data_IF_916050292101
#
_entry.id   IF_916050292101
#
_cell.length_a   1.000
_cell.length_b   1.000
_cell.length_c   1.000
_cell.angle_alpha   90.00
_cell.angle_beta   90.00
_cell.angle_gamma   90.00
#
_symmetry.space_group_name_H-M   'P 1'
#
loop_
_entity.id
_entity.type
_entity.pdbx_description
1 polymer ?
#
# COMPACT_ATOMS: atom_id res chain seq x y z
N UNK A 1 15.91 -2.78 2.19
CA UNK A 1 14.39 -2.98 2.22
C UNK A 1 13.10 -2.27 2.13
N UNK A 2 13.14 -1.08 3.10
CA UNK A 2 12.22 -0.29 3.37
C UNK A 2 12.35 0.84 2.17
N UNK A 3 13.79 1.39 1.64
CA UNK A 3 13.76 1.84 0.23
C UNK A 3 12.93 1.05 -0.81
N UNK A 4 13.06 -0.20 -0.90
CA UNK A 4 12.38 -1.18 -1.70
C UNK A 4 10.84 -0.97 -1.94
N UNK A 5 10.52 -1.33 -0.74
CA UNK A 5 8.99 -0.98 -0.35
C UNK A 5 8.51 0.56 -0.80
N UNK A 6 8.81 1.32 -0.17
CA UNK A 6 8.48 2.65 -0.93
C UNK A 6 9.11 2.89 -2.15
N UNK A 7 9.57 2.47 -3.31
CA UNK A 7 9.42 2.28 -4.52
C UNK A 7 8.11 1.83 -4.92
N UNK A 8 8.27 0.30 -4.50
CA UNK A 8 7.04 -0.01 -5.00
C UNK A 8 5.57 0.21 -4.92
N UNK A 9 5.45 0.65 -3.47
CA UNK A 9 3.75 1.73 -3.29
C UNK A 9 4.22 2.79 -4.39
N UNK A 10 4.82 3.66 -4.33
CA UNK A 10 5.07 4.59 -5.40
C UNK A 10 4.79 4.08 -6.92
N UNK A 11 5.48 3.15 -7.31
CA UNK A 11 4.82 2.28 -8.79
C UNK A 11 3.58 2.16 -8.97
N UNK A 12 2.87 1.70 -7.45
CA UNK A 12 1.95 1.26 -7.52
C UNK A 12 0.98 2.28 -8.05
N UNK A 13 1.13 3.36 -6.92
CA UNK A 13 0.60 4.49 -7.06
C UNK A 13 0.36 5.49 -8.84
N UNK A 14 1.35 5.00 -9.18
CA UNK A 14 1.77 5.75 -10.53
C UNK A 14 1.45 5.46 -11.69
N UNK A 15 1.36 3.71 -11.17
CA UNK A 15 0.85 2.90 -12.42
C UNK A 15 -0.88 2.89 -12.19
N UNK A 16 -1.52 3.37 -11.37
CA UNK A 16 -3.02 3.74 -11.20
C UNK A 16 -3.34 5.15 -11.95
N UNK A 17 -2.51 6.31 -11.78
CA UNK A 17 -2.37 7.04 -12.23
C UNK A 17 -2.58 7.39 -13.89
N UNK A 18 -1.17 6.83 -14.41
CA UNK A 18 -1.70 6.68 -15.94
C UNK A 18 -2.81 5.77 -16.82
N UNK A 19 -3.55 4.92 -15.67
CA UNK A 19 -4.82 4.35 -16.80
C UNK A 19 -5.87 4.97 -15.69
N UNK A 20 -6.46 6.01 -17.13
CA UNK A 20 -7.61 6.94 -16.69
C UNK A 20 -8.67 6.04 -16.00
N UNK A 21 -9.13 6.49 -15.01
CA UNK A 21 -10.09 6.07 -14.55
C UNK A 21 -10.57 4.52 -13.63
N UNK A 22 -9.52 4.63 -13.22
CA UNK A 22 -9.04 3.90 -11.92
C UNK A 22 -9.82 3.96 -10.55
N UNK A 23 -11.08 3.41 -10.35
CA UNK A 23 -11.19 4.19 -9.00
C UNK A 23 -10.26 3.36 -8.13
N UNK A 24 -10.23 4.60 -7.04
CA UNK A 24 -9.16 4.66 -6.44
C UNK A 24 -9.14 2.99 -5.16
N UNK A 25 -10.48 2.34 -5.30
CA UNK A 25 -9.96 0.88 -4.86
C UNK A 25 -9.29 -0.11 -5.02
N UNK A 26 -8.69 0.09 -6.54
CA UNK A 26 -8.18 -0.78 -7.36
C UNK A 26 -6.52 -0.26 -7.04
N UNK A 27 -6.43 1.29 -6.77
CA UNK A 27 -4.88 1.58 -6.47
C UNK A 27 -4.52 0.61 -4.75
N UNK A 28 -5.30 1.25 -4.04
CA UNK A 28 -5.19 0.67 -2.56
C UNK A 28 -5.10 -1.04 -2.93
N UNK A 29 -5.75 -1.87 -3.51
CA UNK A 29 -5.82 -3.10 -3.97
C UNK A 29 -4.14 -3.59 -4.50
N UNK A 30 -3.67 -2.69 -5.29
CA UNK A 30 -2.64 -3.05 -5.87
C UNK A 30 -1.18 -2.79 -4.82
N UNK A 31 -1.48 -1.76 -4.54
CA UNK A 31 -0.64 -1.46 -3.02
C UNK A 31 -0.16 -2.41 -2.10
N UNK A 32 -1.48 -3.01 -1.18
CA UNK A 32 -1.77 -4.14 -0.61
C UNK A 32 -0.94 -5.07 -1.05
N UNK A 33 -1.29 -5.66 -2.11
CA UNK A 33 -0.76 -6.70 -2.73
C UNK A 33 1.08 -6.74 -2.71
N UNK A 34 1.32 -5.52 -3.43
CA UNK A 34 2.67 -5.31 -3.07
C UNK A 34 3.95 -5.65 -2.24
N UNK A 35 2.56 -4.27 -1.02
CA UNK A 35 3.44 -4.48 0.47
C UNK A 35 3.27 -6.25 1.52
N UNK A 36 2.36 -6.65 0.49
CA UNK A 36 1.66 -7.76 1.56
C UNK A 36 2.95 -8.87 1.71
N UNK A 37 3.74 -9.53 0.93
CA UNK A 37 4.91 -10.23 1.51
C UNK A 37 6.11 -9.69 2.21
N UNK A 38 6.46 -8.54 2.05
CA UNK A 38 7.35 -7.70 2.95
C UNK A 38 6.32 -7.87 4.37
N UNK A 39 5.39 -7.58 4.24
CA UNK A 39 4.17 -7.40 5.82
C UNK A 39 4.42 -9.08 6.29
N UNK A 40 3.62 -9.62 5.53
CA UNK A 40 3.97 -11.35 5.55
C UNK A 40 5.70 -11.36 6.14
N UNK A 41 6.50 -11.79 5.48
CA UNK A 41 7.79 -12.28 5.69
C UNK A 41 8.79 -11.45 6.03
N UNK A 42 8.78 -9.89 6.48
CA UNK A 42 9.45 -8.85 6.87
C UNK A 42 9.33 -8.85 7.97
N UNK A 43 10.53 -8.06 8.59
CA UNK A 43 10.97 -8.12 10.34
C UNK A 43 9.41 -7.04 10.91
N UNK A 44 9.73 -7.04 12.00
CA UNK A 44 8.82 -6.12 13.16
C UNK A 44 8.53 -4.47 12.56
N UNK A 45 10.15 -4.22 12.17
CA UNK A 45 9.92 -2.74 11.31
C UNK A 45 10.24 -2.54 9.74
N UNK A 46 9.31 -3.66 9.21
CA UNK A 46 9.42 -3.29 7.95
C UNK A 46 7.27 -3.63 8.26
N UNK A 47 7.52 -4.43 8.87
CA UNK A 47 5.97 -4.14 9.35
C UNK A 47 5.30 -2.47 9.92
N UNK A 48 6.05 -2.45 10.25
CA UNK A 48 5.59 -0.69 11.31
C UNK A 48 5.70 0.58 10.20
N UNK A 49 6.97 -0.11 9.16
CA UNK A 49 6.77 1.26 8.10
C UNK A 49 5.93 1.03 7.28
N UNK A 50 5.26 0.16 6.86
CA UNK A 50 4.41 -0.45 5.31
C UNK A 50 2.94 0.26 6.17
N UNK A 51 2.73 0.29 7.64
CA UNK A 51 1.55 0.30 8.23
C UNK A 51 2.08 1.99 8.47
N UNK A 52 2.59 2.73 8.81
CA UNK A 52 2.83 3.71 8.74
C UNK A 52 2.65 4.80 7.22
N UNK A 53 3.15 3.89 6.44
CA UNK A 53 3.14 4.56 5.09
C UNK A 53 1.73 4.59 4.40
N UNK A 54 0.79 3.51 4.88
CA UNK A 54 -0.79 3.03 4.50
C UNK A 54 -1.50 3.94 5.39
N UNK A 55 -1.25 4.38 6.30
CA UNK A 55 -2.05 5.44 7.27
C UNK A 55 -1.45 6.46 6.65
N UNK A 56 -0.45 7.24 6.31
CA UNK A 56 0.13 8.39 5.88
C UNK A 56 -0.98 8.95 4.18
N UNK A 57 -1.05 7.53 3.43
CA UNK A 57 -1.63 7.32 2.10
C UNK A 57 -2.98 7.37 2.47
N UNK A 58 -4.17 7.03 3.41
CA UNK A 58 -4.93 6.51 3.55
C UNK A 58 -5.63 8.15 4.14
N UNK A 59 -4.70 9.08 4.41
CA UNK A 59 -4.99 10.56 5.22
C UNK A 59 -5.26 11.56 4.03
N UNK A 60 -4.61 11.16 3.04
CA UNK A 60 -4.33 11.83 1.40
C UNK A 60 -6.02 11.96 0.91
N UNK A 61 -6.29 13.15 0.37
CA UNK A 61 -7.69 13.14 -0.37
C UNK A 61 -7.19 12.51 -1.81
N UNK A 62 -8.46 11.74 -1.64
CA UNK A 62 -8.32 10.81 -3.16
C UNK A 62 -8.06 9.95 -3.12
N UNK A 63 -7.58 8.87 -2.24
CA UNK A 63 -7.00 7.54 -2.25
C UNK A 63 -8.32 7.19 -1.28
N UNK A 64 -9.48 6.16 -1.45
CA UNK A 64 -10.03 5.34 -0.28
C UNK A 64 -9.28 4.16 -0.18
N UNK A 65 -8.49 4.03 1.16
CA UNK A 65 -8.21 2.54 1.30
C UNK A 65 -9.86 1.98 2.35
N UNK A 66 -9.53 0.60 2.11
CA UNK A 66 -10.20 0.07 3.08
C UNK A 66 -9.90 0.23 4.57
N UNK A 67 -10.85 -0.23 5.47
CA UNK A 67 -10.73 0.04 6.94
C UNK A 67 -10.07 -0.81 7.58
N UNK A 68 -10.22 -1.76 6.91
CA UNK A 68 -9.23 -3.36 7.06
C UNK A 68 -8.24 -4.02 6.98
N UNK A 69 -7.25 -2.60 6.42
CA UNK A 69 -5.82 -3.35 5.38
C UNK A 69 -5.25 -4.20 6.41
N UNK A 70 -4.81 -3.94 7.85
CA UNK A 70 -3.94 -4.57 8.92
C UNK A 70 -4.79 -6.20 8.52
N UNK A 71 -5.68 -6.72 8.66
CA UNK A 71 -6.38 -7.84 8.32
C UNK A 71 -6.44 -7.83 6.67
N UNK A 72 -6.43 -7.61 6.11
CA UNK A 72 -6.25 -7.74 4.18
C UNK A 72 -4.27 -7.98 4.44
N UNK A 73 -3.37 -7.38 5.04
CA UNK A 73 -2.34 -7.54 5.11
C UNK A 73 -1.58 -9.26 5.52
N UNK A 74 -2.57 -9.44 6.71
CA UNK A 74 -2.46 -11.08 7.72
C UNK A 74 -2.60 -11.95 6.80
N UNK A 75 -4.47 -12.10 6.41
CA UNK A 75 -4.33 -12.78 5.44
C UNK A 75 -4.17 -13.16 4.20
#
# INVERSE_FOLDING_TARGET
MQHDIETLICDAMRKSEAGAGVSSSVTANQILNVVKPYYQNGSNEDRRFILDKLNKLKQQPGVPFPPNLEQMLRA
#
